data_IF_556631708304
#
_entry.id   IF_556631708304
#
_cell.length_a   1.000
_cell.length_b   1.000
_cell.length_c   1.000
_cell.angle_alpha   90.00
_cell.angle_beta   90.00
_cell.angle_gamma   90.00
#
_symmetry.space_group_name_H-M   'P 1'
#
loop_
_entity.id
_entity.type
_entity.pdbx_description
1 polymer ?
#
# COMPACT_ATOMS: atom_id res chain seq x y z
N UNK A 1 2.32 -5.11 27.05
CA UNK A 1 2.23 -5.56 25.69
C UNK A 1 1.44 -4.73 25.14
N UNK A 2 2.09 -4.17 23.98
CA UNK A 2 1.25 -3.17 23.04
C UNK A 2 0.26 -3.73 22.17
N UNK A 3 -0.63 -2.74 22.46
CA UNK A 3 -2.37 -3.13 21.83
C UNK A 3 -2.48 -3.49 20.31
N UNK A 4 -3.28 -3.46 19.86
CA UNK A 4 -3.30 -3.93 18.14
C UNK A 4 -2.96 -2.54 17.56
N UNK A 5 -2.12 -2.31 16.62
CA UNK A 5 -1.46 -1.11 16.02
C UNK A 5 -3.22 -0.33 15.24
N UNK A 6 -3.80 0.41 15.94
CA UNK A 6 -4.61 1.16 14.91
C UNK A 6 -4.38 1.80 13.88
N UNK A 7 -5.12 1.59 13.00
CA UNK A 7 -4.36 1.77 11.41
C UNK A 7 -5.55 2.38 10.88
N UNK A 8 -6.86 2.98 11.27
CA UNK A 8 -8.33 3.01 11.14
C UNK A 8 -8.52 1.61 10.87
N UNK A 9 -9.80 1.46 11.42
CA UNK A 9 -10.54 0.08 11.33
C UNK A 9 -10.63 -0.52 9.90
N UNK A 10 -10.61 -2.04 9.80
CA UNK A 10 -10.59 -2.61 8.86
C UNK A 10 -11.02 -2.38 7.43
N UNK A 11 -12.58 -1.93 7.41
CA UNK A 11 -13.30 -0.89 6.35
C UNK A 11 -12.62 0.72 5.68
N UNK A 12 -11.77 1.29 6.51
CA UNK A 12 -11.39 2.78 6.52
C UNK A 12 -10.03 1.93 5.88
N UNK A 13 -9.02 1.49 6.05
CA UNK A 13 -8.14 0.69 5.91
C UNK A 13 -8.05 0.45 4.43
N UNK A 14 -9.08 -0.57 3.67
CA UNK A 14 -9.19 -1.16 2.44
C UNK A 14 -9.90 0.34 1.74
N UNK A 15 -10.92 1.56 2.07
CA UNK A 15 -11.26 2.84 1.46
C UNK A 15 -9.83 3.61 1.55
N UNK A 16 -8.85 3.98 2.28
CA UNK A 16 -7.51 4.65 2.53
C UNK A 16 -6.94 3.76 1.04
N UNK A 17 -6.72 2.74 0.85
CA UNK A 17 -5.71 2.32 -0.24
C UNK A 17 -6.49 2.30 -1.79
N UNK A 18 -7.90 2.06 -1.92
CA UNK A 18 -8.32 2.49 -2.92
C UNK A 18 -8.20 3.79 -2.79
N UNK A 19 -7.99 4.80 -2.48
CA UNK A 19 -8.25 6.34 -2.06
C UNK A 19 -6.89 7.00 -2.84
N UNK A 20 -5.91 6.20 -2.18
CA UNK A 20 -4.59 5.87 -2.71
C UNK A 20 -4.16 6.08 -3.88
N UNK A 21 -4.93 4.98 -4.47
CA UNK A 21 -4.62 4.05 -5.62
C UNK A 21 -5.16 5.46 -7.34
N UNK A 22 -6.33 5.21 -6.59
CA UNK A 22 -7.18 6.52 -7.37
C UNK A 22 -6.94 7.82 -7.29
N UNK A 23 -5.89 8.08 -6.86
CA UNK A 23 -5.13 9.34 -6.76
C UNK A 23 -3.90 9.55 -7.95
N UNK A 24 -3.41 8.32 -7.19
CA UNK A 24 -2.02 8.14 -8.36
C UNK A 24 -2.44 7.55 -9.75
N UNK A 25 -3.61 6.59 -9.44
CA UNK A 25 -3.98 6.74 -11.56
C UNK A 25 -4.28 7.87 -12.11
N UNK A 26 -5.33 8.71 -11.61
CA UNK A 26 -5.80 10.09 -11.75
C UNK A 26 -4.74 11.66 -12.00
N UNK A 27 -3.68 11.20 -11.13
CA UNK A 27 -2.65 12.29 -11.28
C UNK A 27 -1.79 11.58 -12.72
N UNK A 28 -1.86 10.07 -12.87
CA UNK A 28 -0.60 9.71 -13.96
C UNK A 28 -1.56 9.41 -15.04
N UNK A 29 -2.51 10.39 -15.02
CA UNK A 29 -3.53 10.63 -16.64
C UNK A 29 -4.26 9.47 -17.19
N UNK A 30 -4.32 8.11 -16.37
CA UNK A 30 -4.51 6.53 -16.62
C UNK A 30 -6.12 6.90 -16.06
N UNK A 31 -7.11 7.14 -15.83
CA UNK A 31 -8.60 7.23 -15.79
C UNK A 31 -9.22 7.65 -16.86
N UNK A 32 -9.98 6.60 -16.93
CA UNK A 32 -11.34 7.24 -18.11
C UNK A 32 -12.55 6.58 -17.92
N UNK A 33 -13.50 7.06 -19.15
CA UNK A 33 -15.15 6.75 -18.40
C UNK A 33 -15.12 5.67 -19.10
N UNK A 34 -14.68 4.64 -19.98
CA UNK A 34 -14.73 2.92 -20.48
C UNK A 34 -13.16 2.21 -20.04
N UNK A 35 -12.38 2.56 -19.12
CA UNK A 35 -11.11 1.99 -18.92
C UNK A 35 -11.55 0.80 -18.51
N UNK A 36 -10.74 -0.46 -18.70
CA UNK A 36 -10.44 -1.78 -18.14
C UNK A 36 -10.77 -1.71 -16.55
N UNK A 37 -11.54 -2.55 -15.70
CA UNK A 37 -11.10 -2.59 -14.16
C UNK A 37 -10.11 -3.00 -13.85
N UNK A 38 -9.29 -2.33 -13.16
CA UNK A 38 -7.95 -3.07 -12.31
C UNK A 38 -8.57 -3.20 -10.91
N UNK A 39 -8.25 -4.72 -10.33
CA UNK A 39 -8.61 -5.17 -9.14
C UNK A 39 -6.78 -5.10 -8.70
N UNK A 40 -7.05 -4.98 -7.12
CA UNK A 40 -5.58 -4.67 -6.69
C UNK A 40 -6.27 -5.47 -4.95
N UNK A 41 -5.38 -6.57 -4.76
CA UNK A 41 -5.54 -6.86 -3.34
C UNK A 41 -4.40 -6.95 -2.39
N UNK A 42 -4.73 -6.12 -1.32
CA UNK A 42 -3.45 -6.26 -0.28
C UNK A 42 -3.01 -7.69 0.12
N UNK A 43 -1.78 -8.39 -0.71
CA UNK A 43 -1.46 -9.56 0.04
C UNK A 43 -0.59 -9.71 1.35
N UNK A 44 -0.04 -8.55 1.57
CA UNK A 44 0.75 -8.26 3.15
C UNK A 44 0.70 -6.79 3.45
N UNK A 45 0.84 -6.88 4.76
CA UNK A 45 1.06 -5.84 5.63
C UNK A 45 1.30 -6.24 7.48
N UNK A 46 2.86 -5.68 7.09
CA UNK A 46 3.64 -6.36 7.93
C UNK A 46 4.58 -5.31 8.83
N UNK A 47 4.29 -4.40 9.54
CA UNK A 47 5.00 -3.73 10.24
C UNK A 47 6.08 -4.30 11.39
N UNK A 48 7.51 -4.26 10.95
CA UNK A 48 8.16 -4.76 11.78
C UNK A 48 8.68 -2.62 13.15
N UNK A 49 7.90 -2.95 14.36
CA UNK A 49 8.63 -1.75 14.95
C UNK A 49 9.72 -2.03 15.46
N UNK A 50 10.45 -2.79 15.29
CA UNK A 50 11.75 -3.02 16.20
C UNK A 50 13.05 -2.40 15.07
N UNK A 51 12.37 -3.10 13.83
CA UNK A 51 13.82 -2.82 12.93
C UNK A 51 13.32 -1.59 11.89
N UNK A 52 12.13 -0.91 12.47
CA UNK A 52 11.39 -0.08 11.51
C UNK A 52 11.53 -0.19 10.67
N UNK A 53 10.24 -0.62 10.05
CA UNK A 53 10.35 -1.32 8.53
C UNK A 53 8.45 -1.86 8.60
N UNK A 54 7.96 -1.42 7.12
CA UNK A 54 6.91 -1.94 6.70
C UNK A 54 6.96 -2.05 5.25
N UNK A 55 6.56 -3.82 5.69
CA UNK A 55 6.79 -4.57 4.10
C UNK A 55 4.96 -4.81 4.00
N UNK A 56 4.58 -4.05 2.30
CA UNK A 56 3.55 -3.90 1.75
C UNK A 56 3.85 -4.65 0.56
N UNK A 57 3.01 -5.68 0.64
CA UNK A 57 2.67 -6.38 -0.43
C UNK A 57 0.70 -6.05 -1.46
N UNK A 58 1.00 -6.09 -2.75
CA UNK A 58 0.36 -5.63 -3.23
C UNK A 58 -0.19 -6.40 -4.65
N UNK A 59 -1.13 -6.85 -5.18
CA UNK A 59 -1.17 -7.97 -6.12
C UNK A 59 -2.07 -7.15 -7.04
N UNK A 60 -1.85 -6.91 -8.42
CA UNK A 60 -2.91 -6.56 -9.19
C UNK A 60 -3.61 -6.95 -10.49
N UNK A 61 -4.10 -7.43 -11.11
CA UNK A 61 -4.86 -7.99 -11.96
C UNK A 61 -6.33 -7.24 -12.99
N UNK A 62 -6.63 -7.54 -14.09
CA UNK A 62 -7.68 -7.26 -14.62
C UNK A 62 -8.35 -8.43 -15.48
N UNK A 63 -8.95 -7.72 -16.30
CA UNK A 63 -10.00 -8.94 -17.25
C UNK A 63 -8.87 -9.48 -18.36
N UNK A 64 -7.95 -8.53 -18.77
CA UNK A 64 -7.30 -8.49 -19.52
C UNK A 64 -6.11 -9.27 -19.54
N UNK A 65 -5.57 -9.54 -17.80
CA UNK A 65 -4.36 -9.96 -17.67
C UNK A 65 -4.43 -10.83 -15.91
N UNK A 66 -3.84 -11.74 -16.43
CA UNK A 66 -3.66 -12.25 -14.83
C UNK A 66 -3.16 -11.92 -13.47
N UNK A 67 -2.58 -10.96 -14.01
CA UNK A 67 -1.85 -9.64 -13.13
C UNK A 67 -0.69 -9.94 -12.94
N UNK A 68 0.38 -9.48 -11.65
CA UNK A 68 1.33 -9.51 -10.98
C UNK A 68 1.43 -8.83 -9.50
N UNK A 69 1.98 -9.31 -8.59
CA UNK A 69 2.18 -8.89 -7.57
C UNK A 69 3.88 -8.04 -7.32
N UNK A 70 3.70 -7.31 -6.60
CA UNK A 70 5.15 -6.82 -5.94
C UNK A 70 5.17 -7.01 -4.12
N UNK A 71 6.21 -6.41 -3.65
CA UNK A 71 6.42 -6.26 -2.19
C UNK A 71 7.37 -5.32 -2.48
N UNK A 72 6.95 -3.58 -1.03
CA UNK A 72 7.59 -2.89 -1.06
C UNK A 72 8.00 -2.64 0.37
N UNK A 73 8.88 -2.34 1.11
CA UNK A 73 9.98 -2.46 2.35
C UNK A 73 10.31 -0.93 2.09
N UNK A 74 9.30 0.01 3.08
CA UNK A 74 9.77 1.15 3.75
C UNK A 74 10.52 1.00 5.17
N UNK A 75 11.46 2.30 5.20
CA UNK A 75 12.03 2.03 6.43
C UNK A 75 11.54 3.59 6.93
N UNK A 76 11.78 3.51 8.41
CA UNK A 76 11.00 4.54 9.44
C UNK A 76 11.98 4.52 10.56
N UNK A 77 12.27 5.82 11.02
CA UNK A 77 13.09 6.15 12.34
C UNK A 77 11.89 5.49 13.83
N UNK A 78 12.33 4.35 13.96
CA UNK A 78 12.03 3.84 15.45
C UNK A 78 12.68 4.37 16.86
N UNK A 79 12.04 4.29 18.23
CA UNK A 79 12.19 4.33 19.03
C UNK A 79 12.65 3.66 20.24
N UNK A 80 13.44 3.74 21.37
CA UNK A 80 13.60 2.62 22.38
C UNK A 80 12.27 2.76 23.42
N UNK A 81 11.25 3.56 22.97
CA UNK A 81 10.17 3.41 23.52
C UNK A 81 9.23 2.63 23.11
N UNK A 82 8.34 1.65 23.35
CA UNK A 82 7.22 0.72 22.88
C UNK A 82 6.49 1.80 22.41
N UNK A 83 5.72 2.68 23.27
CA UNK A 83 4.52 3.87 22.83
C UNK A 83 5.08 4.76 21.65
N UNK A 84 6.36 5.07 21.53
CA UNK A 84 6.67 5.98 20.67
C UNK A 84 7.06 4.83 19.45
N UNK A 85 7.91 3.64 19.33
CA UNK A 85 8.03 2.81 18.33
C UNK A 85 6.48 2.49 17.71
N UNK A 86 5.22 2.19 18.52
CA UNK A 86 4.03 1.93 18.12
C UNK A 86 3.64 3.76 17.38
N UNK A 87 3.71 4.45 17.90
CA UNK A 87 3.41 5.82 17.24
C UNK A 87 3.76 6.04 15.62
N UNK A 88 4.77 5.47 15.76
CA UNK A 88 5.97 5.70 15.05
C UNK A 88 6.01 4.72 13.87
N UNK A 89 5.53 3.30 13.92
CA UNK A 89 4.99 2.67 12.71
C UNK A 89 3.66 2.92 12.68
N UNK A 90 2.57 3.43 13.37
CA UNK A 90 1.38 4.06 12.84
C UNK A 90 1.90 4.87 12.02
N UNK A 91 2.66 6.12 12.38
CA UNK A 91 2.48 7.84 11.34
C UNK A 91 3.30 6.94 10.12
N UNK A 92 4.41 6.13 9.86
CA UNK A 92 5.05 5.60 8.97
C UNK A 92 3.95 4.61 8.10
N UNK A 93 2.98 4.30 8.82
CA UNK A 93 1.84 3.48 7.45
C UNK A 93 1.38 4.54 6.01
N UNK A 94 0.78 5.46 5.92
CA UNK A 94 0.47 6.03 5.03
C UNK A 94 1.51 6.33 4.01
N UNK A 95 3.21 6.86 4.13
CA UNK A 95 4.12 6.70 3.53
C UNK A 95 4.40 5.70 2.76
N UNK A 96 4.43 4.13 3.86
CA UNK A 96 4.72 3.01 3.04
C UNK A 96 3.56 2.60 1.97
N UNK A 97 2.97 2.96 2.43
CA UNK A 97 1.42 2.42 1.54
C UNK A 97 1.73 3.35 0.09
N UNK A 98 1.81 4.81 0.00
CA UNK A 98 2.23 5.56 -1.28
C UNK A 98 3.43 4.98 -1.77
N UNK A 99 4.29 4.48 -1.27
CA UNK A 99 5.87 3.88 -1.96
C UNK A 99 5.50 2.53 -2.42
N UNK A 100 4.52 1.97 -2.06
CA UNK A 100 3.86 0.24 -2.32
C UNK A 100 3.01 0.60 -3.48
N UNK A 101 1.92 1.75 -3.87
CA UNK A 101 1.49 1.95 -4.95
C UNK A 101 2.59 2.76 -5.98
N UNK A 102 3.27 3.70 -5.73
CA UNK A 102 4.10 3.84 -6.57
C UNK A 102 4.61 3.03 -7.60
N UNK A 103 5.46 2.09 -6.65
CA UNK A 103 6.14 0.70 -7.22
C UNK A 103 5.09 -0.42 -7.80
N UNK A 104 3.77 0.06 -7.60
CA UNK A 104 2.84 -1.14 -8.26
C UNK A 104 2.42 -0.30 -9.59
N UNK A 105 2.23 0.80 -9.59
CA UNK A 105 1.68 1.87 -10.94
C UNK A 105 3.46 2.28 -11.62
N UNK A 106 4.30 2.27 -11.57
CA UNK A 106 4.98 2.02 -12.17
C UNK A 106 6.43 1.17 -12.88
N UNK A 107 5.54 0.24 -12.23
CA UNK A 107 6.12 -1.26 -13.19
C UNK A 107 5.64 -1.31 -14.45
N UNK A 108 6.78 -1.78 -15.13
CA UNK A 108 6.29 -2.40 -16.51
C UNK A 108 5.03 -2.82 -17.06
N UNK A 109 5.13 -4.07 -16.22
CA UNK A 109 4.03 -5.06 -16.04
C UNK A 109 2.34 -4.27 -15.87
N UNK A 110 2.33 -3.24 -15.44
CA UNK A 110 1.22 -1.75 -15.03
C UNK A 110 0.34 -1.68 -16.36
N UNK A 111 1.30 -1.85 -17.61
CA UNK A 111 0.44 -1.40 -18.83
C UNK A 111 -0.34 -2.43 -19.47
N UNK A 112 0.21 -3.77 -18.96
CA UNK A 112 -0.80 -5.24 -19.39
C UNK A 112 -2.38 -4.76 -18.55
N UNK A 113 -2.25 -4.62 -17.74
CA UNK A 113 -3.77 -4.18 -17.04
C UNK A 113 -4.66 -3.61 -17.34
N UNK A 114 -4.28 -2.82 -18.47
CA UNK A 114 -4.99 -1.30 -18.97
C UNK A 114 -6.03 -1.96 -19.91
#
# INVERSE_FOLDING_TARGET
MAGPLDLGGGDDLANTIKQAIQGELLAGGMFRVNATPINIIVTELKPDSFNGSWTIGLQAYSRKSSGYAIQSTTGFSTSFSAVSACNNTATAFNRALSDAIQKLVKDTRFKSLL
#
